data_IF_095230623733
#
_entry.id   IF_095230623733
#
_cell.length_a   1.000
_cell.length_b   1.000
_cell.length_c   1.000
_cell.angle_alpha   90.00
_cell.angle_beta   90.00
_cell.angle_gamma   90.00
#
_symmetry.space_group_name_H-M   'P 1'
#
loop_
_entity.id
_entity.type
_entity.pdbx_description
1 polymer ?
#
# COMPACT_ATOMS: atom_id res chain seq x y z
N UNK A 1 -11.25 13.49 25.35
CA UNK A 1 -11.97 11.95 24.83
C UNK A 1 -12.44 11.90 23.24
N UNK A 2 -11.36 11.66 22.40
CA UNK A 2 -11.66 11.15 20.61
C UNK A 2 -13.23 10.44 20.66
N UNK A 3 -13.74 9.95 21.44
CA UNK A 3 -15.13 9.20 21.25
C UNK A 3 -16.28 10.35 21.16
N UNK A 4 -16.14 10.84 22.19
CA UNK A 4 -17.66 12.19 22.08
C UNK A 4 -17.78 13.30 21.18
N UNK A 5 -16.45 13.15 20.31
CA UNK A 5 -16.89 14.22 19.30
C UNK A 5 -17.09 13.25 17.47
N UNK A 6 -17.39 11.80 17.83
CA UNK A 6 -18.25 11.11 16.76
C UNK A 6 -19.47 11.52 16.19
N UNK A 7 -20.18 12.95 16.78
CA UNK A 7 -21.70 13.01 16.63
C UNK A 7 -22.09 12.96 15.14
N UNK A 8 -22.59 11.74 14.79
CA UNK A 8 -22.77 11.76 12.94
C UNK A 8 -22.06 12.04 12.02
N UNK A 9 -20.67 12.07 12.67
CA UNK A 9 -19.37 12.09 11.50
C UNK A 9 -18.63 10.79 11.96
N UNK A 10 -18.06 10.37 10.81
CA UNK A 10 -17.24 9.36 10.11
C UNK A 10 -15.50 9.63 10.74
N UNK A 11 -14.97 8.96 12.13
CA UNK A 11 -14.00 8.45 12.90
C UNK A 11 -12.87 8.09 12.05
N UNK A 12 -11.76 8.82 11.55
CA UNK A 12 -10.32 8.16 11.20
C UNK A 12 -9.38 8.23 12.67
N UNK A 13 -9.37 7.04 12.79
CA UNK A 13 -7.91 6.77 14.32
C UNK A 13 -6.62 6.55 13.52
N UNK A 14 -5.86 7.37 13.59
CA UNK A 14 -4.59 6.89 13.01
C UNK A 14 -3.36 6.68 13.84
N UNK A 15 -2.91 5.83 13.94
CA UNK A 15 -1.46 5.42 14.55
C UNK A 15 -0.68 5.64 13.28
N UNK A 16 1.22 6.01 13.95
CA UNK A 16 2.33 6.21 13.27
C UNK A 16 3.10 5.77 13.80
N UNK A 17 4.07 4.93 12.68
CA UNK A 17 5.76 4.78 13.67
C UNK A 17 6.36 5.27 12.72
N UNK A 18 7.33 6.39 13.12
CA UNK A 18 8.39 6.49 12.35
C UNK A 18 9.62 5.64 12.33
N UNK A 19 9.80 5.14 13.29
CA UNK A 19 10.78 4.22 13.54
C UNK A 19 11.53 2.94 13.00
N UNK A 20 9.97 2.34 12.50
CA UNK A 20 9.75 0.92 11.57
C UNK A 20 8.36 0.38 11.34
N UNK A 21 8.55 -0.75 10.95
CA UNK A 21 7.34 -1.35 10.82
C UNK A 21 7.14 -2.77 11.96
N UNK A 22 6.51 -2.32 13.01
CA UNK A 22 6.19 -3.57 14.10
C UNK A 22 5.59 -4.98 13.23
N UNK A 23 5.98 -6.02 14.23
CA UNK A 23 5.77 -7.29 14.19
C UNK A 23 4.10 -7.46 14.67
N UNK A 24 4.20 -7.23 15.00
CA UNK A 24 2.32 -7.16 15.95
C UNK A 24 1.63 -5.85 15.04
N UNK A 25 1.56 -5.80 14.13
CA UNK A 25 0.42 -5.08 13.50
C UNK A 25 -1.04 -5.09 13.60
N UNK A 26 -2.03 -6.64 13.99
CA UNK A 26 -2.54 -7.03 14.29
C UNK A 26 -3.32 -6.45 15.61
N UNK A 27 -1.89 -6.22 16.66
CA UNK A 27 -2.02 -6.12 17.69
C UNK A 27 -2.83 -4.59 17.97
N UNK A 28 -1.46 -3.77 17.33
CA UNK A 28 -1.84 -2.40 17.03
C UNK A 28 -3.26 -2.13 16.51
N UNK A 29 -4.02 -3.17 15.49
CA UNK A 29 -4.91 -2.70 14.69
C UNK A 29 -6.24 -3.06 15.73
N UNK A 30 -6.03 -4.19 16.52
CA UNK A 30 -7.05 -4.48 17.59
C UNK A 30 -7.22 -3.28 18.96
N UNK A 31 -6.12 -3.04 19.60
CA UNK A 31 -6.31 -1.84 20.54
C UNK A 31 -6.82 -0.77 19.84
N UNK A 32 -6.64 -0.12 18.48
CA UNK A 32 -7.47 1.08 17.72
C UNK A 32 -8.61 0.93 17.76
N UNK A 33 -9.36 -0.58 17.46
CA UNK A 33 -10.70 -0.79 17.08
C UNK A 33 -11.56 -0.60 18.49
N UNK A 34 -10.53 -1.26 20.11
CA UNK A 34 -11.86 -0.70 20.67
C UNK A 34 -12.07 0.81 20.83
N UNK A 35 -11.64 1.54 20.39
CA UNK A 35 -12.75 2.99 19.94
C UNK A 35 -13.69 2.90 19.25
N UNK A 36 -14.03 1.83 18.22
CA UNK A 36 -15.13 2.04 17.57
C UNK A 36 -14.70 2.91 16.38
N UNK A 37 -13.61 3.52 15.95
CA UNK A 37 -13.42 3.94 14.40
C UNK A 37 -14.34 3.31 13.36
N UNK A 38 -14.52 4.26 12.34
CA UNK A 38 -14.96 3.77 10.85
C UNK A 38 -14.02 3.29 10.22
N UNK A 39 -12.93 3.74 10.10
CA UNK A 39 -11.39 3.97 9.77
C UNK A 39 -10.38 3.63 10.87
N UNK A 40 -9.57 2.68 10.61
CA UNK A 40 -8.43 2.70 11.48
C UNK A 40 -7.04 2.84 10.39
N UNK A 41 -6.06 3.83 10.27
CA UNK A 41 -5.22 4.22 9.68
C UNK A 41 -4.04 3.86 10.46
N UNK A 42 -3.11 3.13 10.09
CA UNK A 42 -1.70 2.52 10.25
C UNK A 42 -0.59 2.79 9.45
N UNK A 43 -0.23 3.96 10.20
CA UNK A 43 1.33 4.39 8.80
C UNK A 43 2.43 3.63 9.44
N UNK A 44 3.28 2.97 9.02
CA UNK A 44 4.49 2.76 8.75
C UNK A 44 6.00 2.66 8.63
N UNK A 45 7.13 2.80 8.65
CA UNK A 45 7.96 3.11 8.06
C UNK A 45 8.81 1.88 7.14
N UNK A 46 8.83 1.61 5.89
CA UNK A 46 9.26 0.33 5.60
C UNK A 46 10.83 0.56 5.55
N UNK A 47 11.53 0.07 6.03
CA UNK A 47 13.08 0.18 5.94
C UNK A 47 13.87 -1.14 4.99
N UNK A 48 12.60 -1.96 4.69
CA UNK A 48 13.19 -2.93 3.72
C UNK A 48 12.21 -3.33 3.11
N UNK A 49 12.35 -4.22 1.92
CA UNK A 49 11.14 -4.86 0.82
C UNK A 49 10.36 -6.06 1.56
N UNK A 50 11.15 -6.61 2.68
CA UNK A 50 10.66 -7.59 3.61
C UNK A 50 9.42 -6.66 4.34
N UNK A 51 9.58 -5.59 5.42
CA UNK A 51 8.50 -4.76 5.71
C UNK A 51 7.51 -3.97 4.63
N UNK A 52 7.41 -3.81 3.72
CA UNK A 52 6.45 -4.01 2.99
C UNK A 52 5.78 -4.59 2.77
N UNK A 53 6.21 -6.19 2.38
CA UNK A 53 6.08 -7.53 2.15
C UNK A 53 5.23 -7.69 3.81
N UNK A 54 5.53 -7.76 4.71
CA UNK A 54 4.69 -8.00 5.96
C UNK A 54 3.64 -7.13 6.34
N UNK A 55 3.89 -5.32 5.76
CA UNK A 55 2.63 -4.79 5.76
C UNK A 55 1.68 -5.33 5.07
N UNK A 56 1.77 -5.41 3.60
CA UNK A 56 0.86 -5.61 2.48
C UNK A 56 0.15 -7.31 3.37
N UNK A 57 1.11 -8.18 3.46
CA UNK A 57 0.10 -9.16 4.18
C UNK A 57 -0.62 -8.76 4.99
N UNK A 58 -0.21 -8.18 6.48
CA UNK A 58 -1.35 -6.84 7.04
C UNK A 58 -2.50 -7.26 6.15
N UNK A 59 -2.80 -6.07 5.77
CA UNK A 59 -3.87 -5.56 4.97
C UNK A 59 -4.47 -6.55 4.08
N UNK A 60 -3.75 -7.64 3.46
CA UNK A 60 -4.53 -8.42 3.41
C UNK A 60 -5.56 -9.91 3.46
N UNK A 61 -5.18 -9.65 5.06
CA UNK A 61 -5.93 -10.68 6.03
C UNK A 61 -6.75 -9.64 6.79
N UNK A 62 -6.59 -8.14 6.67
CA UNK A 62 -7.44 -7.55 7.36
C UNK A 62 -8.51 -7.37 6.13
N UNK A 63 -8.79 -6.92 5.25
CA UNK A 63 -9.17 -6.62 3.86
C UNK A 63 -10.71 -7.20 3.75
N UNK A 64 -11.54 -6.92 4.25
CA UNK A 64 -12.94 -7.43 4.02
C UNK A 64 -13.03 -8.51 5.23
N UNK A 65 -12.31 -8.18 6.27
CA UNK A 65 -12.32 -8.71 7.54
C UNK A 65 -13.78 -7.66 8.22
N UNK A 66 -14.81 -8.27 9.49
CA UNK A 66 -15.32 -8.21 10.23
C UNK A 66 -14.72 -6.51 11.29
N UNK A 67 -15.06 -5.49 11.14
CA UNK A 67 -14.43 -4.92 12.22
C UNK A 67 -14.24 -3.27 11.39
N UNK A 68 -13.96 -2.15 11.93
CA UNK A 68 -13.28 -0.74 11.10
C UNK A 68 -12.33 -0.97 9.99
N UNK A 69 -12.83 -0.37 8.85
CA UNK A 69 -11.98 0.04 7.49
C UNK A 69 -10.29 0.33 8.21
N UNK A 70 -9.56 -0.87 7.05
CA UNK A 70 -8.25 -0.05 7.23
C UNK A 70 -7.53 0.49 6.15
N UNK A 71 -6.89 0.73 6.69
CA UNK A 71 -5.82 1.86 5.74
C UNK A 71 -4.63 1.55 6.17
N UNK A 72 -3.85 0.93 5.51
CA UNK A 72 -2.43 0.04 5.91
C UNK A 72 -1.26 1.06 4.57
N UNK A 73 -0.10 2.06 5.00
CA UNK A 73 0.47 2.79 4.86
C UNK A 73 1.65 2.46 5.18
N UNK A 74 3.17 2.47 4.00
CA UNK A 74 4.46 2.60 4.29
C UNK A 74 4.79 3.66 3.86
N UNK A 75 5.57 4.45 4.77
CA UNK A 75 6.18 5.47 4.84
C UNK A 75 7.48 5.52 4.08
N UNK A 76 8.35 6.34 3.04
CA UNK A 76 8.92 6.13 2.00
C UNK A 76 8.94 5.55 0.75
N UNK A 77 10.40 5.52 0.02
CA UNK A 77 10.84 5.28 -0.76
C UNK A 77 9.69 3.79 -1.24
N UNK A 78 10.59 3.10 -0.73
CA UNK A 78 10.19 1.43 -0.44
C UNK A 78 8.72 1.19 0.01
N UNK A 79 7.80 2.11 0.74
CA UNK A 79 6.49 2.00 0.99
C UNK A 79 5.45 2.59 0.28
N UNK A 80 5.75 3.19 -1.43
CA UNK A 80 5.02 3.75 -2.56
C UNK A 80 4.16 2.90 -3.10
N UNK A 81 4.49 1.65 -3.32
CA UNK A 81 3.60 0.58 -3.65
C UNK A 81 2.15 0.29 -2.37
N UNK A 82 2.15 0.58 -1.48
CA UNK A 82 1.20 0.38 -0.42
C UNK A 82 0.13 1.42 -0.47
N UNK A 83 0.10 2.33 -1.61
CA UNK A 83 -0.89 3.68 -1.28
C UNK A 83 -1.10 3.46 -2.61
N UNK A 84 -0.99 2.87 -3.72
CA UNK A 84 -1.49 2.65 -4.66
C UNK A 84 -2.48 1.33 -4.46
N UNK A 85 -1.96 0.23 -3.90
CA UNK A 85 -2.56 -1.23 -3.97
C UNK A 85 -3.54 -0.81 -2.76
N UNK A 86 -3.79 -0.19 -1.88
CA UNK A 86 -4.62 0.07 -0.49
C UNK A 86 -6.34 -0.53 -1.24
N UNK A 87 -7.04 0.07 -2.37
CA UNK A 87 -7.83 -0.38 -2.61
C UNK A 87 -8.35 -1.95 -3.09
N UNK A 88 -7.11 -2.65 -3.71
CA UNK A 88 -7.17 -4.21 -3.61
C UNK A 88 -6.83 -5.18 -2.20
N UNK A 89 -7.00 -4.11 -1.31
CA UNK A 89 -7.00 -4.60 0.13
C UNK A 89 -8.50 -4.19 1.01
N UNK A 90 -9.18 -3.41 0.51
CA UNK A 90 -10.90 -2.79 0.62
C UNK A 90 -10.58 -1.46 1.78
N UNK A 91 -8.74 -0.59 1.46
CA UNK A 91 -9.04 0.34 1.97
C UNK A 91 -9.84 1.45 1.83
N UNK A 92 -10.53 2.02 1.97
CA UNK A 92 -11.38 3.11 1.71
C UNK A 92 -11.42 4.29 0.71
N UNK A 93 -9.95 4.62 1.45
CA UNK A 93 -9.04 6.22 1.12
C UNK A 93 -7.23 5.63 0.87
N UNK A 94 -7.21 6.29 0.26
CA UNK A 94 -5.87 6.66 0.08
C UNK A 94 -5.16 8.23 0.90
N UNK A 95 -4.42 8.15 1.05
CA UNK A 95 -3.03 9.74 0.99
C UNK A 95 -2.15 9.93 -0.04
N UNK A 96 -2.32 11.48 -0.83
CA UNK A 96 -1.54 11.55 -1.61
C UNK A 96 -1.13 13.10 -0.95
N UNK A 97 0.51 13.54 -1.65
CA UNK A 97 0.09 15.47 -1.44
C UNK A 97 -0.07 15.68 -2.81
N UNK A 98 -1.00 17.14 -2.37
CA UNK A 98 -0.87 18.38 -3.27
C UNK A 98 -0.54 18.71 -4.58
N UNK A 99 -0.66 18.49 -6.04
CA UNK A 99 0.41 19.30 -7.03
C UNK A 99 0.88 19.93 -6.15
N UNK A 100 2.74 20.02 -6.80
CA UNK A 100 3.73 20.83 -6.65
C UNK A 100 4.87 20.25 -5.97
N UNK A 101 4.54 19.08 -5.00
CA UNK A 101 5.67 18.41 -4.28
C UNK A 101 5.76 18.77 -2.81
N UNK A 102 4.57 18.84 -2.36
CA UNK A 102 4.48 19.14 -0.96
C UNK A 102 4.14 18.07 -0.10
N UNK A 103 5.26 17.26 -0.33
CA UNK A 103 4.79 15.76 0.19
C UNK A 103 4.74 16.48 2.22
N UNK A 104 3.33 15.57 2.70
CA UNK A 104 3.00 15.74 4.29
C UNK A 104 3.52 14.41 5.08
N UNK A 105 4.13 13.60 4.06
CA UNK A 105 4.68 12.22 4.40
C UNK A 105 6.04 12.07 3.75
N UNK A 106 7.36 11.32 3.56
CA UNK A 106 7.89 10.92 2.99
C UNK A 106 6.86 9.53 1.77
N UNK A 107 7.32 9.49 0.49
CA UNK A 107 6.84 8.63 -0.20
C UNK A 107 5.58 8.87 -0.49
N UNK A 108 5.00 10.24 -0.11
CA UNK A 108 3.24 10.46 -0.95
C UNK A 108 3.42 10.83 -2.43
N UNK A 109 3.16 10.64 -3.58
CA UNK A 109 2.38 10.57 -4.58
C UNK A 109 1.89 11.90 -4.83
N UNK A 110 1.79 12.65 -5.44
CA UNK A 110 1.03 13.45 -6.11
C UNK A 110 -0.71 13.04 -6.07
N UNK A 111 -1.82 13.60 -6.11
CA UNK A 111 -2.99 13.36 -5.99
C UNK A 111 -3.36 13.17 -7.97
N UNK A 112 -2.41 13.67 -8.29
CA UNK A 112 -2.97 13.80 -9.98
C UNK A 112 -2.28 12.35 -10.74
N UNK A 113 -1.05 12.11 -9.90
CA UNK A 113 -0.39 10.50 -10.60
C UNK A 113 -1.23 9.70 -9.57
N UNK A 114 -1.48 9.47 -8.52
CA UNK A 114 -2.84 8.34 -8.08
C UNK A 114 -3.82 8.12 -8.78
N UNK A 115 -4.61 9.25 -9.38
CA UNK A 115 -5.85 9.44 -10.02
C UNK A 115 -5.64 8.62 -11.65
N UNK A 116 -4.63 9.58 -12.01
CA UNK A 116 -4.34 9.87 -13.57
C UNK A 116 -3.59 8.29 -14.51
N UNK A 117 -2.48 8.23 -13.74
CA UNK A 117 -1.52 7.02 -14.03
C UNK A 117 -1.96 6.02 -13.13
N UNK A 118 -1.77 5.69 -11.81
CA UNK A 118 -2.66 4.08 -10.95
C UNK A 118 -3.49 4.28 -10.94
N UNK A 119 -4.90 5.20 -11.44
CA UNK A 119 -5.77 5.04 -10.90
C UNK A 119 -7.11 4.33 -9.89
N UNK A 120 -5.69 4.92 -8.73
CA UNK A 120 -6.22 4.24 -7.33
C UNK A 120 -7.52 3.69 -7.37
N UNK A 121 -8.53 4.35 -7.78
CA UNK A 121 -10.12 4.52 -7.65
C UNK A 121 -10.92 2.92 -7.84
N UNK A 122 -10.02 2.71 -9.34
CA UNK A 122 -10.37 1.62 -9.69
C UNK A 122 -9.71 0.23 -9.49
N UNK A 123 -8.70 0.16 -8.63
CA UNK A 123 -7.85 -0.93 -7.87
C UNK A 123 -8.92 -1.68 -7.12
N UNK A 124 -9.05 -2.77 -7.33
CA UNK A 124 -10.05 -3.98 -6.49
C UNK A 124 -9.52 -5.18 -6.23
N UNK A 125 -10.27 -5.50 -5.49
CA UNK A 125 -9.40 -7.00 -4.87
C UNK A 125 -9.01 -7.72 -6.23
N UNK A 126 -9.75 -7.83 -7.36
CA UNK A 126 -9.41 -8.45 -8.49
C UNK A 126 -8.70 -8.34 -9.52
N UNK A 127 -8.06 -6.64 -9.48
CA UNK A 127 -7.25 -6.29 -9.97
C UNK A 127 -5.75 -7.12 -10.16
N UNK A 128 -5.27 -7.26 -11.20
CA UNK A 128 -4.02 -7.84 -11.38
C UNK A 128 -2.75 -6.53 -11.71
N UNK A 129 -1.76 -7.45 -10.45
CA UNK A 129 -0.45 -6.30 -10.07
C UNK A 129 0.13 -6.86 -10.92
N UNK A 130 0.95 -5.99 -11.65
CA UNK A 130 2.42 -6.09 -12.18
C UNK A 130 3.62 -5.19 -12.13
N UNK A 131 5.33 -5.51 -11.27
CA UNK A 131 5.64 -4.51 -10.54
C UNK A 131 7.19 -4.55 -11.43
N UNK A 132 7.41 -2.94 -11.37
CA UNK A 132 8.92 -2.58 -11.62
C UNK A 132 9.76 -2.81 -10.29
N UNK A 133 10.57 -3.87 -10.39
CA UNK A 133 11.71 -4.03 -9.44
C UNK A 133 12.90 -3.53 -9.57
N UNK A 134 13.57 -2.67 -9.09
CA UNK A 134 14.80 -2.08 -8.76
C UNK A 134 15.03 -0.92 -7.38
N UNK A 135 16.33 -0.51 -7.54
CA UNK A 135 16.92 0.19 -6.52
C UNK A 135 16.41 2.19 -6.97
N UNK A 136 16.25 1.81 -7.76
CA UNK A 136 15.63 3.29 -8.57
C UNK A 136 14.61 3.47 -9.59
N UNK A 137 13.61 2.54 -9.36
CA UNK A 137 12.18 2.24 -10.32
C UNK A 137 11.32 3.68 -9.87
N UNK A 138 11.17 4.31 -8.91
CA UNK A 138 10.06 5.53 -9.07
C UNK A 138 10.12 6.79 -9.89
N UNK A 139 11.80 6.60 -10.82
CA UNK A 139 11.62 7.89 -11.66
C UNK A 139 11.72 7.22 -13.03
N UNK A 140 11.08 5.64 -13.23
CA UNK A 140 11.01 4.83 -14.26
C UNK A 140 9.58 5.49 -14.57
N UNK A 141 9.32 5.76 -16.07
CA UNK A 141 8.27 5.60 -16.95
C UNK A 141 7.35 4.84 -17.39
N UNK A 142 7.59 3.39 -16.61
CA UNK A 142 7.66 2.15 -17.25
C UNK A 142 5.97 2.11 -16.91
N UNK A 143 5.62 2.59 -15.44
CA UNK A 143 4.41 2.59 -14.70
C UNK A 143 3.33 3.56 -15.54
N UNK A 144 3.86 4.65 -15.89
CA UNK A 144 2.60 5.44 -16.83
C UNK A 144 2.45 4.66 -18.11
N UNK A 145 3.57 4.23 -18.71
CA UNK A 145 3.20 3.48 -20.21
C UNK A 145 2.36 2.55 -20.27
N UNK A 146 2.72 1.03 -19.10
CA UNK A 146 1.98 0.50 -18.92
C UNK A 146 0.33 0.29 -18.26
N UNK A 147 0.37 1.46 -17.31
CA UNK A 147 -1.24 1.46 -16.96
C UNK A 147 -2.09 2.45 -17.95
N UNK A 148 -1.47 3.35 -18.65
CA UNK A 148 -2.10 3.90 -20.28
C UNK A 148 -2.40 2.66 -20.80
N UNK A 149 -1.59 1.89 -21.13
CA UNK A 149 -2.00 0.38 -21.92
C UNK A 149 -3.52 -0.22 -21.53
N UNK A 150 -2.83 -0.69 -20.13
CA UNK A 150 -4.12 -1.42 -19.54
C UNK A 150 -5.34 -0.35 -19.46
N UNK A 151 -5.47 0.78 -19.28
CA UNK A 151 -6.63 1.64 -19.65
C UNK A 151 -7.28 1.56 -20.79
N UNK A 152 -6.42 1.41 -21.87
CA UNK A 152 -6.45 1.97 -23.49
C UNK A 152 -7.09 0.48 -23.69
N UNK A 153 -7.03 -0.94 -23.07
CA UNK A 153 -7.52 -1.91 -23.50
C UNK A 153 -8.33 -2.52 -23.17
N UNK A 154 -8.75 -1.63 -21.67
CA UNK A 154 -10.29 -2.36 -20.26
C UNK A 154 -9.35 -2.94 -19.57
N UNK A 155 -7.84 -3.46 -19.69
CA UNK A 155 -7.73 -4.33 -18.88
C UNK A 155 -7.78 -4.00 -17.22
N UNK A 156 -8.23 -4.95 -16.18
CA UNK A 156 -8.61 -4.70 -14.88
C UNK A 156 -6.97 -5.03 -14.09
N UNK A 157 -5.88 -4.15 -14.84
CA UNK A 157 -4.56 -4.47 -13.72
C UNK A 157 -3.73 -3.15 -13.57
N UNK A 158 -3.02 -2.80 -12.75
CA UNK A 158 -2.00 -2.27 -12.32
C UNK A 158 -0.73 -2.40 -12.37
N UNK A 159 0.14 -1.74 -12.69
CA UNK A 159 1.76 -1.95 -12.99
C UNK A 159 2.40 -0.28 -11.88
N UNK A 160 3.00 -1.28 -11.18
CA UNK A 160 3.47 -0.04 -9.61
C UNK A 160 5.04 -0.20 -9.72
N UNK A 161 5.77 0.54 -9.25
CA UNK A 161 6.97 0.39 -8.75
C UNK A 161 7.22 -0.07 -7.61
N UNK A 162 8.16 -1.43 -7.36
CA UNK A 162 8.38 -1.99 -6.54
C UNK A 162 9.92 -1.68 -6.20
N UNK A 163 10.27 -1.27 -5.50
CA UNK A 163 11.84 -0.48 -4.73
C UNK A 163 12.17 -1.12 -4.21
N UNK A 164 13.62 -2.12 -4.12
CA UNK A 164 13.98 -2.94 -3.59
C UNK A 164 16.02 -3.31 -3.46
N UNK A 165 16.15 -2.97 -2.34
CA UNK A 165 17.35 -2.94 -2.10
C UNK A 165 18.04 -4.13 -2.95
N UNK A 166 17.66 -5.04 -3.44
CA UNK A 166 18.08 -6.03 -4.06
C UNK A 166 16.82 -7.27 -4.72
N UNK A 167 17.26 -7.92 -6.20
CA UNK A 167 16.94 -8.95 -6.02
C UNK A 167 16.42 -9.82 -5.36
N UNK A 168 17.64 -10.53 -4.88
CA UNK A 168 17.50 -11.24 -4.07
C UNK A 168 16.78 -10.90 -2.53
N UNK A 169 16.83 -9.64 -1.96
CA UNK A 169 16.16 -9.18 -1.11
C UNK A 169 14.71 -8.90 -1.37
N UNK A 170 13.87 -8.71 -2.40
CA UNK A 170 12.98 -9.01 -3.53
C UNK A 170 12.42 -10.41 -2.74
N UNK A 171 12.87 -11.43 -3.24
CA UNK A 171 12.74 -12.75 -3.78
C UNK A 171 12.35 -13.49 -2.37
N UNK A 172 13.70 -13.18 -1.22
CA UNK A 172 13.58 -13.46 0.09
C UNK A 172 11.91 -12.78 1.02
N UNK A 173 11.57 -11.68 0.18
CA UNK A 173 10.42 -11.28 1.13
C UNK A 173 9.30 -12.03 0.48
N UNK A 174 9.07 -12.32 -0.40
CA UNK A 174 7.90 -13.36 -0.64
C UNK A 174 7.40 -14.38 -0.21
N UNK A 175 6.15 -14.69 -0.05
CA UNK A 175 5.99 -15.64 0.65
C UNK A 175 6.09 -16.66 0.00
N UNK A 176 6.19 -18.03 0.76
CA UNK A 176 6.99 -19.41 -0.03
C UNK A 176 6.37 -20.16 -1.00
N UNK A 177 5.26 -20.07 -1.49
CA UNK A 177 4.55 -20.11 -2.89
C UNK A 177 4.73 -19.35 -4.07
N UNK A 178 5.10 -17.93 -4.26
CA UNK A 178 5.94 -17.21 -4.75
C UNK A 178 6.85 -17.25 -5.23
N UNK A 179 7.94 -17.91 -4.04
CA UNK A 179 9.14 -18.11 -4.30
C UNK A 179 9.81 -19.39 -4.67
N UNK A 180 8.82 -20.40 -4.56
CA UNK A 180 8.59 -21.81 -5.50
C UNK A 180 8.17 -21.82 -6.82
N UNK A 181 7.80 -20.71 -7.06
CA UNK A 181 6.79 -20.32 -8.43
C UNK A 181 8.43 -19.46 -9.32
N UNK A 182 8.69 -18.65 -9.10
CA UNK A 182 9.94 -18.74 -9.52
C UNK A 182 11.29 -19.38 -9.68
N UNK A 183 11.38 -20.41 -8.23
CA UNK A 183 12.68 -21.19 -8.81
C UNK A 183 12.18 -22.11 -9.98
N UNK A 184 10.73 -22.51 -9.95
CA UNK A 184 10.32 -23.23 -11.67
C UNK A 184 10.60 -22.26 -12.91
N UNK A 185 10.91 -21.27 -12.58
CA UNK A 185 10.95 -20.69 -13.60
C UNK A 185 13.07 -20.07 -13.83
N UNK A 186 13.47 -20.32 -13.50
CA UNK A 186 14.82 -20.31 -13.42
C UNK A 186 15.37 -21.70 -14.29
N UNK A 187 16.11 -21.40 -15.80
CA UNK A 187 16.71 -22.80 -15.90
C UNK A 187 17.94 -23.11 -15.10
#
# INVERSE_FOLDING_TARGET
>A
DVVTAKAGRGLVLSWHDFEGTPRDLDGVYERMATHDPDVVKIAVTARSVADLGHLLAFASRRGGAPGPRLVALAMGPLGVASRILGGRYGAPLTFASPENGREAAPGQLPAAELADVYRVRSIGPATRVYGLLGSDVLRSLSPAIQNRAFAATGTDAVYVPLQAESMSAFVAALPAPAQRALDTLSP
#
